data_IF_767226171479
#
_entry.id   IF_767226171479
#
_cell.length_a   1.000
_cell.length_b   1.000
_cell.length_c   1.000
_cell.angle_alpha   90.00
_cell.angle_beta   90.00
_cell.angle_gamma   90.00
#
_symmetry.space_group_name_H-M   'P 1'
#
loop_
_entity.id
_entity.type
_entity.pdbx_description
1 polymer ?
#
# COMPACT_ATOMS: atom_id res chain seq x y z
N UNK A 1 -0.34 -9.81 -8.84
CA UNK A 1 -0.22 -8.92 -8.48
C UNK A 1 -0.56 -8.52 -7.19
N UNK A 2 -0.59 -8.14 -6.26
CA UNK A 2 -1.35 -7.83 -4.74
C UNK A 2 -1.33 -5.94 -4.46
N UNK A 3 -3.04 -5.50 -4.85
CA UNK A 3 -3.11 -4.20 -4.57
C UNK A 3 -4.18 -3.81 -3.48
N UNK A 4 -3.53 -3.26 -2.27
CA UNK A 4 -4.19 -2.69 -1.31
C UNK A 4 -4.71 -1.33 -1.51
N UNK A 5 -6.25 -0.84 -1.07
CA UNK A 5 -6.64 -0.25 -1.58
C UNK A 5 -7.24 0.62 0.19
N UNK A 6 -6.68 1.99 0.71
CA UNK A 6 -7.41 3.01 1.53
C UNK A 6 -8.03 3.80 1.08
N UNK A 7 -8.69 4.34 2.45
CA UNK A 7 -9.41 6.26 2.11
C UNK A 7 -8.18 6.73 3.19
N UNK A 8 -7.20 7.19 1.69
CA UNK A 8 -6.10 8.19 2.32
C UNK A 8 -6.59 9.54 3.57
N UNK A 9 -8.03 10.03 3.05
CA UNK A 9 -8.50 11.07 3.98
C UNK A 9 -8.47 10.57 5.70
N UNK A 10 -8.64 9.43 6.09
CA UNK A 10 -8.91 8.58 7.18
C UNK A 10 -7.95 8.20 7.82
N UNK A 11 -6.95 7.08 6.77
CA UNK A 11 -5.82 5.85 7.23
C UNK A 11 -4.76 6.81 7.01
N UNK A 12 -4.55 7.24 5.98
CA UNK A 12 -3.35 8.33 5.24
C UNK A 12 -2.56 6.70 4.88
N UNK A 13 -1.12 6.96 4.53
CA UNK A 13 -0.25 5.76 4.17
C UNK A 13 0.94 6.45 4.72
N UNK A 14 2.08 5.37 5.47
CA UNK A 14 3.51 5.68 5.55
C UNK A 14 3.69 4.25 5.85
N UNK A 15 5.46 4.29 5.65
CA UNK A 15 6.55 3.11 5.69
C UNK A 15 5.77 1.80 6.29
N UNK A 16 5.20 1.96 7.54
CA UNK A 16 4.82 1.19 8.42
C UNK A 16 3.89 0.41 7.89
N UNK A 17 2.54 1.42 7.21
CA UNK A 17 1.48 0.50 6.30
C UNK A 17 2.12 -0.21 5.14
N UNK A 18 2.83 0.28 4.56
CA UNK A 18 3.46 -0.40 3.47
C UNK A 18 4.58 -1.61 4.12
N UNK A 19 4.66 -1.65 4.97
CA UNK A 19 5.52 -2.59 5.86
C UNK A 19 4.72 -4.19 6.22
N UNK A 20 3.51 -3.64 6.76
CA UNK A 20 2.12 -4.46 7.17
C UNK A 20 1.84 -4.96 6.27
N UNK A 21 1.93 -4.35 4.92
CA UNK A 21 1.37 -4.80 3.58
C UNK A 21 2.28 -5.72 2.79
N UNK A 22 3.05 -5.84 3.11
CA UNK A 22 4.44 -6.80 2.81
C UNK A 22 4.49 -8.01 3.96
N UNK A 23 3.84 -7.44 5.02
CA UNK A 23 4.00 -8.95 5.68
C UNK A 23 2.80 -10.06 5.31
N UNK A 24 1.45 -9.33 5.32
CA UNK A 24 0.12 -9.83 4.58
C UNK A 24 0.67 -10.39 3.63
N UNK A 25 1.51 -10.13 2.28
CA UNK A 25 1.65 -10.88 1.07
C UNK A 25 2.52 -12.13 1.39
N UNK A 26 3.40 -12.09 2.45
CA UNK A 26 4.15 -13.20 3.34
C UNK A 26 2.70 -14.68 3.54
N UNK A 27 2.14 -14.10 4.10
CA UNK A 27 0.78 -15.21 4.60
C UNK A 27 0.29 -15.85 3.35
N UNK A 28 -0.18 -15.22 2.33
CA UNK A 28 -0.65 -15.16 1.27
C UNK A 28 -0.15 -16.28 0.59
N UNK A 29 -0.70 -17.31 -0.30
CA UNK A 29 -0.35 -18.69 -0.57
C UNK A 29 0.05 -17.89 -2.08
N UNK A 30 -0.97 -17.50 -2.83
CA UNK A 30 -0.50 -16.94 -4.22
C UNK A 30 0.54 -16.18 -4.48
N UNK A 31 1.32 -15.79 -2.91
CA UNK A 31 2.60 -15.14 -3.29
C UNK A 31 3.75 -15.84 -3.14
N UNK A 32 3.47 -17.12 -2.05
CA UNK A 32 4.48 -18.00 -1.73
C UNK A 32 5.85 -18.31 -3.04
N UNK A 33 5.53 -18.62 -4.03
CA UNK A 33 6.64 -18.35 -5.40
C UNK A 33 7.50 -17.56 -5.23
N UNK A 34 7.13 -16.18 -4.86
CA UNK A 34 8.06 -14.85 -4.43
C UNK A 34 8.20 -14.93 -3.28
N UNK A 35 7.78 -15.26 -1.91
CA UNK A 35 8.11 -14.59 -0.81
C UNK A 35 9.05 -16.12 -0.33
N UNK A 36 8.79 -17.57 -0.35
CA UNK A 36 9.11 -19.11 -0.21
C UNK A 36 9.90 -19.45 -0.87
N UNK A 37 10.76 -19.97 -0.22
CA UNK A 37 11.54 -21.20 -1.06
C UNK A 37 11.57 -22.43 0.16
N UNK A 38 10.91 -23.84 -0.50
CA UNK A 38 11.02 -25.04 0.46
C UNK A 38 10.26 -25.02 1.51
N UNK A 39 9.09 -24.30 1.66
CA UNK A 39 8.20 -23.66 2.76
C UNK A 39 8.64 -22.68 4.08
N UNK A 40 9.81 -22.22 3.83
CA UNK A 40 10.65 -21.31 4.76
C UNK A 40 10.29 -19.50 3.53
N UNK A 41 10.55 -18.72 4.55
CA UNK A 41 10.47 -17.55 4.03
C UNK A 41 11.63 -17.12 3.21
N UNK A 42 12.37 -16.70 1.71
CA UNK A 42 13.42 -16.63 1.41
C UNK A 42 14.44 -15.46 2.33
N UNK A 43 15.45 -16.15 2.59
CA UNK A 43 16.23 -15.11 3.37
C UNK A 43 16.85 -13.41 2.56
N UNK A 44 16.59 -13.27 1.66
CA UNK A 44 17.63 -12.18 0.52
C UNK A 44 16.47 -11.53 -0.05
N UNK A 45 16.06 -10.31 0.58
CA UNK A 45 15.14 -9.81 -0.44
C UNK A 45 15.52 -8.26 -0.47
N UNK A 46 14.75 -8.14 -2.12
CA UNK A 46 15.74 -6.65 -2.87
C UNK A 46 14.49 -5.92 -3.21
N UNK A 47 14.10 -4.76 -2.40
CA UNK A 47 12.43 -3.71 -2.38
C UNK A 47 13.10 -2.92 -3.34
N UNK A 48 12.44 -2.34 -4.59
CA UNK A 48 12.16 -1.49 -5.32
C UNK A 48 11.35 -0.70 -4.84
N UNK A 49 11.79 0.75 -4.38
CA UNK A 49 10.98 1.87 -4.31
C UNK A 49 10.43 3.05 -5.47
N UNK A 50 9.07 3.49 -5.67
CA UNK A 50 9.11 4.91 -6.49
C UNK A 50 9.91 6.18 -5.39
N UNK A 51 10.46 5.77 -4.22
CA UNK A 51 10.99 6.79 -3.98
C UNK A 51 10.37 7.97 -3.15
N UNK A 52 9.18 7.94 -3.37
CA UNK A 52 8.25 8.44 -2.38
C UNK A 52 8.56 8.62 -0.84
N UNK A 53 8.33 9.87 -0.12
CA UNK A 53 8.56 10.45 1.77
C UNK A 53 8.32 9.18 2.10
N UNK A 54 7.16 8.65 2.21
CA UNK A 54 7.10 7.34 2.90
C UNK A 54 7.84 5.80 2.33
N UNK A 55 8.55 5.91 1.45
CA UNK A 55 9.39 4.44 0.95
C UNK A 55 10.48 4.76 0.65
N UNK A 56 10.98 6.30 0.56
CA UNK A 56 12.74 6.73 0.52
C UNK A 56 13.64 5.73 1.58
N UNK A 57 14.31 4.87 1.16
CA UNK A 57 15.07 4.25 2.07
C UNK A 57 16.77 5.52 2.48
N UNK A 58 16.65 6.73 2.08
CA UNK A 58 17.11 8.13 2.62
C UNK A 58 17.01 8.11 3.53
N UNK A 59 15.40 8.18 4.40
CA UNK A 59 15.22 8.96 5.46
C UNK A 59 15.07 7.62 6.79
N UNK A 60 15.96 8.19 7.72
CA UNK A 60 16.13 6.86 9.26
C UNK A 60 14.91 6.58 10.00
N UNK A 61 13.61 7.29 9.66
CA UNK A 61 12.37 6.84 10.21
C UNK A 61 11.70 5.03 9.55
N UNK A 62 12.09 5.81 7.79
CA UNK A 62 11.62 4.34 7.16
C UNK A 62 12.89 3.14 6.91
N UNK A 63 14.11 3.66 7.61
CA UNK A 63 15.35 2.53 7.68
C UNK A 63 14.80 1.84 8.82
N UNK A 64 14.20 2.01 9.91
CA UNK A 64 13.89 1.58 11.16
C UNK A 64 12.96 0.63 11.13
N UNK A 65 11.76 1.54 9.55
CA UNK A 65 10.81 0.12 10.06
C UNK A 65 10.87 -1.05 8.83
N UNK A 66 12.23 -0.66 7.90
CA UNK A 66 12.74 -1.67 7.56
C UNK A 66 13.75 -2.86 8.11
N UNK A 67 13.94 -2.46 9.14
CA UNK A 67 14.98 -3.14 10.12
C UNK A 67 13.87 -4.23 10.99
N UNK A 68 12.24 -3.68 11.35
CA UNK A 68 11.41 -4.39 11.61
C UNK A 68 11.22 -5.49 10.95
N UNK A 69 10.99 -5.21 9.60
CA UNK A 69 10.57 -6.32 8.59
C UNK A 69 11.82 -7.47 8.94
N UNK A 70 13.51 -6.87 8.81
CA UNK A 70 14.53 -7.84 8.92
C UNK A 70 14.38 -8.73 9.85
N UNK A 71 13.99 -7.77 10.98
CA UNK A 71 14.10 -9.02 11.81
C UNK A 71 12.84 -9.56 11.96
N UNK A 72 11.61 -9.35 12.02
CA UNK A 72 10.51 -10.68 12.05
C UNK A 72 10.61 -11.16 10.98
N UNK A 73 11.10 -11.23 9.94
CA UNK A 73 11.07 -12.19 9.21
C UNK A 73 12.14 -13.18 8.43
N UNK A 74 13.18 -12.95 9.71
CA UNK A 74 14.63 -13.04 10.37
C UNK A 74 15.52 -13.32 8.86
N UNK A 75 15.71 -12.60 8.02
CA UNK A 75 16.23 -12.21 6.65
C UNK A 75 17.82 -12.46 6.63
N UNK A 76 18.45 -12.56 6.06
CA UNK A 76 19.68 -12.87 5.67
C UNK A 76 20.25 -11.47 5.32
N UNK A 77 19.71 -11.17 4.28
CA UNK A 77 19.91 -9.69 3.49
C UNK A 77 18.47 -8.84 3.27
N UNK A 78 18.86 -7.43 3.44
CA UNK A 78 17.63 -6.50 3.21
C UNK A 78 17.77 -5.45 2.24
N UNK A 79 18.12 -5.56 0.85
CA UNK A 79 18.42 -4.09 0.04
C UNK A 79 16.84 -3.52 -0.56
N UNK A 80 16.92 -2.10 0.30
CA UNK A 80 15.47 -1.17 -0.25
C UNK A 80 16.26 0.06 -1.40
N UNK A 81 16.00 0.18 -2.28
CA UNK A 81 16.34 0.51 -3.49
C UNK A 81 15.09 1.80 -4.03
N UNK A 82 15.68 2.70 -4.55
CA UNK A 82 15.44 3.84 -5.38
C UNK A 82 15.85 4.56 -6.44
N UNK A 83 15.28 4.46 -7.30
CA UNK A 83 16.17 5.27 -8.83
C UNK A 83 16.35 7.10 -7.81
N UNK A 84 17.47 6.66 -8.66
CA UNK A 84 17.91 8.53 -8.82
C UNK A 84 17.03 9.52 -9.02
N UNK A 85 17.22 10.49 -8.44
CA UNK A 85 15.78 11.92 -8.79
C UNK A 85 16.15 12.45 -10.28
N UNK A 86 15.23 12.61 -11.37
CA UNK A 86 15.14 13.20 -12.45
C UNK A 86 15.62 11.93 -13.19
N UNK A 87 15.57 10.31 -12.69
CA UNK A 87 15.55 8.99 -13.48
C UNK A 87 14.26 8.31 -13.45
N UNK A 88 12.93 9.08 -12.73
CA UNK A 88 11.85 8.66 -13.24
C UNK A 88 11.09 8.19 -14.44
N UNK A 89 11.47 8.10 -15.44
CA UNK A 89 11.29 7.47 -17.12
C UNK A 89 12.14 6.09 -17.01
N UNK A 90 13.07 6.20 -16.42
CA UNK A 90 13.67 4.61 -16.44
C UNK A 90 13.11 3.92 -14.74
N UNK A 91 12.41 4.71 -14.11
CA UNK A 91 12.35 3.49 -12.66
C UNK A 91 11.14 2.60 -12.80
N UNK A 92 11.00 1.25 -12.99
CA UNK A 92 10.45 0.44 -12.84
C UNK A 92 9.16 0.54 -12.12
N UNK A 93 9.21 0.87 -10.94
CA UNK A 93 7.93 1.10 -10.34
C UNK A 93 6.89 1.80 -10.54
N UNK A 94 7.66 2.76 -10.92
CA UNK A 94 6.72 4.33 -11.58
C UNK A 94 6.36 3.87 -13.14
N UNK A 95 6.80 2.99 -13.69
CA UNK A 95 6.48 2.98 -14.45
C UNK A 95 5.57 1.79 -14.82
N UNK A 96 5.37 0.94 -14.14
CA UNK A 96 4.07 -0.10 -13.81
C UNK A 96 3.15 0.53 -13.38
N UNK A 97 3.32 1.65 -12.49
CA UNK A 97 2.26 2.70 -12.00
C UNK A 97 1.75 2.72 -12.72
N UNK A 98 2.10 3.64 -13.73
CA UNK A 98 1.55 4.39 -15.08
C UNK A 98 0.68 3.93 -15.83
N UNK A 99 0.85 2.54 -15.98
CA UNK A 99 0.04 1.33 -16.72
C UNK A 99 -1.43 0.89 -16.13
N UNK A 100 -1.22 0.86 -14.74
CA UNK A 100 -2.23 0.97 -13.50
C UNK A 100 -2.91 2.42 -14.06
N UNK A 101 -2.46 3.80 -13.65
CA UNK A 101 -3.28 4.82 -13.79
C UNK A 101 -3.67 5.15 -14.89
N UNK A 102 -3.47 4.30 -16.29
CA UNK A 102 -3.71 4.62 -17.59
C UNK A 102 -4.78 3.71 -18.08
N UNK A 103 -5.59 2.47 -17.34
CA UNK A 103 -6.45 1.57 -16.75
C UNK A 103 -7.39 2.27 -16.09
N UNK A 104 -7.09 3.37 -15.23
CA UNK A 104 -8.60 4.11 -14.48
C UNK A 104 -8.67 5.46 -15.20
N UNK A 105 -7.94 5.76 -16.43
CA UNK A 105 -8.28 6.85 -17.30
C UNK A 105 -9.50 7.27 -17.42
N UNK A 106 -10.14 8.24 -17.12
CA UNK A 106 -11.61 8.03 -17.27
C UNK A 106 -12.94 7.63 -16.21
N UNK A 107 -12.03 6.87 -15.69
CA UNK A 107 -12.90 5.97 -14.18
C UNK A 107 -13.38 7.14 -13.30
N UNK A 108 -14.46 7.36 -12.72
CA UNK A 108 -15.12 8.21 -11.58
C UNK A 108 -16.29 7.70 -11.17
N UNK A 109 -15.39 7.38 -9.69
CA UNK A 109 -16.18 6.54 -8.48
C UNK A 109 -16.76 8.18 -8.05
N UNK A 110 -18.17 7.83 -7.72
CA UNK A 110 -19.13 8.50 -6.75
C UNK A 110 -18.62 8.58 -5.06
N UNK A 111 -18.02 9.83 -4.82
CA UNK A 111 -17.20 9.61 -3.10
C UNK A 111 -19.10 10.03 -2.30
N UNK A 112 -20.46 10.08 -2.84
CA UNK A 112 -21.35 10.59 -2.32
C UNK A 112 -22.63 9.46 -2.82
N UNK A 113 -22.73 8.43 -2.96
CA UNK A 113 -23.63 6.95 -2.89
C UNK A 113 -24.56 6.86 -1.59
N UNK A 114 -23.97 7.01 -0.59
CA UNK A 114 -25.08 7.22 0.18
C UNK A 114 -25.47 8.83 0.88
N UNK A 115 -25.33 9.27 0.40
CA UNK A 115 -25.53 10.72 0.58
C UNK A 115 -24.02 11.71 0.70
N UNK A 116 -24.29 13.13 0.89
CA UNK A 116 -23.41 14.29 0.92
C UNK A 116 -22.65 14.11 2.72
N UNK A 117 -21.75 13.50 2.67
CA UNK A 117 -20.84 14.21 3.92
C UNK A 117 -20.09 15.12 4.43
N UNK A 118 -19.96 15.99 3.40
CA UNK A 118 -19.37 17.19 3.44
C UNK A 118 -20.02 18.45 4.18
N UNK A 119 -19.33 19.29 4.38
CA UNK A 119 -20.18 20.86 4.41
C UNK A 119 -19.20 21.79 4.75
N UNK A 120 -19.19 23.00 5.41
CA UNK A 120 -18.79 23.88 5.87
C UNK A 120 -18.63 24.15 7.03
N UNK A 121 -17.17 23.86 8.24
CA UNK A 121 -17.02 23.76 9.47
C UNK A 121 -15.54 24.93 9.46
N UNK A 122 -16.02 25.53 10.57
CA UNK A 122 -14.95 26.67 11.12
C UNK A 122 -14.37 27.54 10.35
N UNK A 123 -15.59 28.18 8.74
CA UNK A 123 -15.16 28.73 7.59
C UNK A 123 -14.32 27.79 6.41
N UNK A 124 -14.15 26.51 7.09
CA UNK A 124 -13.34 25.71 6.01
C UNK A 124 -14.78 25.22 4.99
N UNK A 125 -14.65 25.06 3.63
CA UNK A 125 -15.37 24.62 2.52
C UNK A 125 -15.13 23.13 2.98
N UNK A 126 -15.81 22.26 2.06
CA UNK A 126 -15.72 20.54 1.47
C UNK A 126 -15.10 19.97 3.37
N UNK A 127 -15.44 20.13 4.13
CA UNK A 127 -14.77 19.57 5.45
C UNK A 127 -16.18 18.16 5.63
N UNK A 128 -15.24 17.49 5.96
CA UNK A 128 -15.94 15.85 6.09
C UNK A 128 -16.78 16.66 7.45
N UNK A 129 -18.04 16.56 7.54
CA UNK A 129 -19.05 16.85 8.71
C UNK A 129 -19.37 15.85 9.11
N UNK A 130 -20.23 14.69 8.29
CA UNK A 130 -20.45 13.50 8.91
C UNK A 130 -19.24 12.28 8.73
N UNK A 131 -18.33 11.85 9.38
CA UNK A 131 -17.11 11.01 9.59
C UNK A 131 -17.99 9.56 9.57
N UNK A 132 -18.85 8.96 10.25
CA UNK A 132 -19.27 7.80 9.29
C UNK A 132 -19.90 7.92 7.93
N UNK A 133 -20.47 9.10 7.36
CA UNK A 133 -21.05 8.54 6.51
C UNK A 133 -20.21 8.53 5.21
N UNK A 134 -18.96 9.26 5.99
CA UNK A 134 -17.57 9.58 4.89
C UNK A 134 -16.97 8.02 4.84
N UNK A 135 -16.92 7.66 5.94
CA UNK A 135 -16.15 6.31 5.57
C UNK A 135 -16.94 5.18 4.93
N UNK A 136 -18.44 5.14 5.14
CA UNK A 136 -19.15 4.33 4.46
C UNK A 136 -19.49 4.82 3.13
N UNK A 137 -18.97 5.87 2.63
CA UNK A 137 -19.04 6.17 0.77
C UNK A 137 -17.96 6.23 0.55
N UNK A 138 -16.57 6.06 1.32
CA UNK A 138 -15.07 5.76 0.86
C UNK A 138 -14.77 4.48 0.32
N UNK A 139 -15.86 3.74 1.32
CA UNK A 139 -15.63 2.34 1.70
C UNK A 139 -16.23 1.83 0.39
N UNK A 140 -17.05 2.45 0.06
CA UNK A 140 -17.94 1.38 -1.46
C UNK A 140 -17.32 1.77 -2.38
N UNK A 141 -16.75 3.46 -2.82
CA UNK A 141 -15.93 3.68 -4.03
C UNK A 141 -14.66 2.88 -3.52
N UNK A 142 -14.17 2.27 -2.31
CA UNK A 142 -12.22 1.66 -2.72
C UNK A 142 -13.20 0.43 -3.40
N UNK A 143 -13.95 -0.29 -2.44
CA UNK A 143 -14.58 -1.83 -2.81
C UNK A 143 -14.82 -1.86 -4.23
N UNK A 144 -15.36 -0.73 -4.79
CA UNK A 144 -16.24 -0.47 -6.56
C UNK A 144 -14.32 -0.32 -7.54
N UNK A 145 -13.35 0.00 -6.61
CA UNK A 145 -11.89 0.05 -7.30
C UNK A 145 -11.51 -1.05 -7.22
N UNK A 146 -11.44 -2.19 -5.75
CA UNK A 146 -10.71 -3.38 -5.97
C UNK A 146 -11.66 -4.46 -7.20
N UNK A 147 -13.08 -4.79 -7.66
CA UNK A 147 -13.72 -5.07 -8.08
C UNK A 147 -13.02 -4.87 -9.54
N UNK A 148 -13.19 -3.61 -10.27
CA UNK A 148 -12.39 -3.32 -11.21
C UNK A 148 -10.83 -4.07 -11.78
N UNK A 149 -10.15 -3.43 -10.32
CA UNK A 149 -8.78 -3.86 -10.53
C UNK A 149 -8.64 -5.39 -10.55
N UNK A 150 -9.69 -6.18 -10.18
CA UNK A 150 -9.36 -7.82 -10.26
C UNK A 150 -10.10 -8.34 -11.48
N UNK A 151 -10.52 -7.46 -12.54
CA UNK A 151 -11.50 -8.08 -13.63
C UNK A 151 -9.84 -7.86 -14.78
N UNK A 152 -9.12 -6.98 -14.44
CA UNK A 152 -8.18 -7.01 -15.96
C UNK A 152 -6.56 -7.43 -15.25
N UNK A 153 -6.09 -8.17 -16.07
CA UNK A 153 -4.48 -8.42 -15.31
C UNK A 153 -3.82 -7.27 -15.96
N UNK A 154 -2.54 -7.51 -15.13
CA UNK A 154 -1.96 -5.82 -15.15
C UNK A 154 -0.20 -6.87 -15.84
N UNK A 155 0.01 -6.56 -16.66
CA UNK A 155 1.61 -7.07 -17.17
C UNK A 155 1.34 -8.68 -17.45
N UNK A 156 -0.15 -8.91 -17.75
CA UNK A 156 -0.61 -10.35 -18.18
C UNK A 156 -0.30 -11.27 -16.54
N UNK A 157 -0.40 -10.76 -15.14
CA UNK A 157 -0.62 -11.42 -14.30
C UNK A 157 -1.74 -11.05 -13.30
N UNK A 158 -2.94 -11.98 -12.88
CA UNK A 158 -3.96 -11.99 -12.22
C UNK A 158 -3.70 -10.44 -10.85
N UNK A 159 -4.48 -10.10 -10.69
CA UNK A 159 -4.52 -8.65 -9.20
C UNK A 159 -5.75 -9.58 -8.45
N UNK A 160 -5.05 -9.23 -7.15
CA UNK A 160 -5.56 -9.43 -6.31
C UNK A 160 -5.70 -7.90 -5.87
N UNK A 161 -7.21 -7.78 -5.22
CA UNK A 161 -6.90 -6.49 -4.24
C UNK A 161 -7.85 -6.60 -3.13
N UNK A 162 -7.56 -5.50 -2.22
CA UNK A 162 -8.08 -5.67 -1.02
C UNK A 162 -8.84 -4.06 -0.80
N UNK A 163 -9.91 -3.98 0.12
CA UNK A 163 -10.14 -2.57 0.62
C UNK A 163 -9.45 -2.91 2.00
N UNK A 164 -8.89 -1.78 2.54
CA UNK A 164 -8.50 -2.09 3.52
C UNK A 164 -9.04 -0.62 4.88
N UNK A 165 -9.78 -0.91 6.05
CA UNK A 165 -10.60 0.23 6.35
C UNK A 165 -10.13 0.14 7.77
N UNK A 166 -9.05 -0.53 7.99
CA UNK A 166 -8.11 0.27 9.62
C UNK A 166 -6.75 -0.34 8.98
N UNK A 167 -5.63 -0.11 9.93
CA UNK A 167 -4.46 -0.06 9.73
C UNK A 167 -4.31 -1.30 10.98
N UNK A 168 -3.46 -2.56 10.72
CA UNK A 168 -3.09 -3.97 11.64
C UNK A 168 -1.76 -3.20 11.98
N UNK A 169 -1.90 -2.52 13.65
CA UNK A 169 -0.97 -1.94 14.03
C UNK A 169 -0.27 -3.55 15.38
N UNK A 170 -0.97 -4.21 15.05
CA UNK A 170 -0.30 -5.40 15.78
C UNK A 170 0.77 -6.06 15.14
N UNK A 171 1.03 -6.23 13.70
CA UNK A 171 1.89 -7.47 13.61
C UNK A 171 3.33 -6.79 14.12
N UNK A 172 3.71 -5.38 14.28
CA UNK A 172 5.32 -5.14 14.60
C UNK A 172 5.07 -5.19 16.20
N UNK A 173 4.28 -5.27 16.63
CA UNK A 173 4.35 -5.12 18.26
C UNK A 173 5.09 -5.98 19.24
N UNK A 174 5.58 -7.16 18.17
CA UNK A 174 6.09 -8.22 19.30
C UNK A 174 7.43 -8.10 19.23
N UNK A 175 7.91 -7.43 17.87
CA UNK A 175 9.70 -7.48 17.61
C UNK A 175 10.47 -6.45 18.72
N UNK A 176 10.74 -7.14 19.57
CA UNK A 176 11.33 -6.34 20.59
C UNK A 176 12.80 -5.80 20.11
N UNK A 177 13.06 -4.16 20.49
CA UNK A 177 14.61 -3.91 19.87
C UNK A 177 15.17 -4.90 21.57
N UNK A 178 15.87 -5.90 21.33
CA UNK A 178 16.71 -6.58 21.99
C UNK A 178 18.16 -5.46 22.27
N UNK A 179 18.42 -5.00 23.12
CA UNK A 179 19.39 -4.06 23.01
C UNK A 179 20.79 -4.77 22.98
#
# INVERSE_FOLDING_TARGET
>A
MRIFVRPEYFLGTSCETHMVDLMTITEEEPFHEFTHHEGAIKPIWCLLTDGGPDKNPRFLANILKYLLIFKKLDLDYLSVRTHAPGQSAYNPVERSMASLSGKLAGIVLNAFNYGNHLGNMNGQANTVIDKELGCKNFKHAGEHLCDLWSRDPINGQPVISTYIEEHDDTIFSNVQEEE
#
